data_IF_476206697139
#
_entry.id   IF_476206697139
#
_cell.length_a   1.000
_cell.length_b   1.000
_cell.length_c   1.000
_cell.angle_alpha   90.00
_cell.angle_beta   90.00
_cell.angle_gamma   90.00
#
_symmetry.space_group_name_H-M   'P 1'
#
loop_
_entity.id
_entity.type
_entity.pdbx_description
1 polymer ?
#
# COMPACT_ATOMS: atom_id res chain seq x y z
N UNK A 1 -8.34 -32.15 -1.00
CA UNK A 1 -7.78 -32.13 -0.34
C UNK A 1 -6.07 -31.65 0.18
N UNK A 2 -6.25 -30.54 0.85
CA UNK A 2 -5.03 -30.18 1.20
C UNK A 2 -4.30 -31.28 1.90
N UNK A 3 -3.63 -31.82 1.66
CA UNK A 3 -2.39 -33.14 2.19
C UNK A 3 -2.04 -32.48 3.82
N UNK A 4 -2.82 -32.87 4.83
CA UNK A 4 -2.54 -32.76 5.68
C UNK A 4 -1.20 -33.49 6.60
N UNK A 5 -0.39 -32.85 6.68
CA UNK A 5 1.59 -33.63 6.98
C UNK A 5 1.24 -33.60 8.72
N UNK A 6 -0.08 -33.81 9.03
CA UNK A 6 0.18 -33.77 10.42
C UNK A 6 0.63 -32.52 11.26
N UNK A 7 1.40 -31.80 10.77
CA UNK A 7 2.14 -30.73 11.39
C UNK A 7 2.27 -29.49 11.06
N UNK A 8 1.45 -28.76 10.22
CA UNK A 8 0.93 -27.51 9.98
C UNK A 8 -0.80 -27.36 10.08
N UNK A 9 -1.24 -26.57 11.02
CA UNK A 9 -2.48 -26.27 11.31
C UNK A 9 -2.71 -25.07 9.62
N UNK A 10 -3.72 -25.20 9.26
CA UNK A 10 -3.71 -24.89 7.88
C UNK A 10 -4.96 -23.14 8.59
N UNK A 11 -4.34 -21.99 7.97
CA UNK A 11 -4.87 -20.61 8.72
C UNK A 11 -6.20 -20.35 8.13
N UNK A 12 -6.74 -19.72 9.00
CA UNK A 12 -8.62 -19.63 8.50
C UNK A 12 -8.33 -18.09 7.40
N UNK A 13 -7.62 -17.36 7.02
CA UNK A 13 -6.70 -16.83 5.69
C UNK A 13 -6.46 -17.37 4.33
N UNK A 14 -6.64 -19.03 4.70
CA UNK A 14 -6.38 -19.87 3.38
C UNK A 14 -7.34 -20.66 3.46
N UNK A 15 -8.64 -21.00 4.73
CA UNK A 15 -9.17 -21.85 4.10
C UNK A 15 -10.67 -21.17 4.04
N UNK A 16 -11.24 -19.52 3.99
CA UNK A 16 -12.37 -18.70 3.95
C UNK A 16 -12.01 -18.36 1.97
N UNK A 17 -10.65 -18.46 1.23
CA UNK A 17 -10.56 -18.22 -0.38
C UNK A 17 -10.84 -19.45 -0.80
N UNK A 18 -10.40 -20.14 -0.46
CA UNK A 18 -10.55 -21.49 -0.64
C UNK A 18 -12.02 -22.31 -0.67
N UNK A 19 -12.56 -22.11 0.45
CA UNK A 19 -14.15 -22.25 0.92
C UNK A 19 -14.74 -21.68 -0.63
N UNK A 20 -14.93 -19.86 -0.97
CA UNK A 20 -15.37 -19.21 -1.56
C UNK A 20 -15.65 -19.49 -2.97
N UNK A 21 -13.91 -19.83 -3.29
CA UNK A 21 -13.26 -20.12 -4.63
C UNK A 21 -14.54 -21.50 -4.95
N UNK A 22 -13.85 -22.43 -4.23
CA UNK A 22 -15.40 -23.67 -4.72
C UNK A 22 -16.56 -23.42 -4.77
N UNK A 23 -17.31 -22.66 -3.62
CA UNK A 23 -18.42 -22.00 -3.97
C UNK A 23 -18.75 -21.38 -5.30
N UNK A 24 -17.94 -20.74 -5.56
CA UNK A 24 -18.53 -19.76 -7.08
C UNK A 24 -17.82 -20.42 -8.26
N UNK A 25 -16.56 -21.16 -8.60
CA UNK A 25 -16.30 -21.55 -9.73
C UNK A 25 -15.83 -23.14 -10.09
N UNK A 26 -16.67 -24.10 -8.81
CA UNK A 26 -16.71 -24.94 -8.76
C UNK A 26 -17.79 -25.73 -8.49
N UNK A 27 -19.24 -25.82 -9.12
CA UNK A 27 -20.46 -26.02 -8.59
C UNK A 27 -20.70 -27.39 -8.73
N UNK A 28 -19.88 -28.44 -9.17
CA UNK A 28 -20.75 -29.69 -9.06
C UNK A 28 -19.89 -30.11 -7.84
N UNK A 29 -18.64 -29.54 -7.36
CA UNK A 29 -17.77 -29.98 -6.03
C UNK A 29 -18.60 -29.06 -4.85
N UNK A 30 -19.41 -28.13 -5.04
CA UNK A 30 -20.12 -27.06 -4.20
C UNK A 30 -21.07 -28.80 -3.66
N UNK A 31 -21.91 -28.60 -4.72
CA UNK A 31 -23.10 -29.47 -4.51
C UNK A 31 -22.63 -30.81 -3.83
N UNK A 32 -21.52 -31.42 -4.21
CA UNK A 32 -21.20 -32.54 -3.50
C UNK A 32 -20.97 -33.09 -1.99
N UNK A 33 -20.62 -31.42 -1.47
CA UNK A 33 -20.74 -30.77 0.17
C UNK A 33 -21.96 -30.62 0.76
N UNK A 34 -23.26 -31.06 0.11
CA UNK A 34 -24.41 -30.77 0.61
C UNK A 34 -24.92 -30.13 1.94
N UNK A 35 -23.71 -28.55 1.75
CA UNK A 35 -23.80 -27.85 2.71
C UNK A 35 -25.43 -26.76 2.75
N UNK A 36 -26.08 -26.99 4.04
CA UNK A 36 -27.48 -25.67 3.80
C UNK A 36 -26.72 -24.57 3.76
N UNK A 37 -27.71 -23.93 3.60
CA UNK A 37 -27.68 -21.92 3.41
C UNK A 37 -27.00 -21.63 5.23
N UNK A 38 -28.12 -22.05 6.00
CA UNK A 38 -27.87 -21.80 7.71
C UNK A 38 -25.92 -22.32 8.02
N UNK A 39 -25.74 -23.41 7.18
CA UNK A 39 -24.13 -23.97 7.62
C UNK A 39 -23.58 -23.46 6.11
N UNK A 40 -23.73 -22.53 5.43
CA UNK A 40 -22.68 -21.84 4.35
C UNK A 40 -22.49 -20.56 5.49
N UNK A 41 -23.48 -19.54 6.06
CA UNK A 41 -23.57 -18.87 6.51
C UNK A 41 -22.68 -18.87 8.03
N UNK A 42 -23.27 -19.84 8.68
CA UNK A 42 -22.36 -19.85 9.91
C UNK A 42 -20.60 -20.75 9.32
N UNK A 43 -20.68 -21.29 8.46
CA UNK A 43 -19.14 -21.54 7.80
C UNK A 43 -18.13 -20.19 7.89
N UNK A 44 -19.22 -19.05 6.97
CA UNK A 44 -18.26 -17.86 6.70
C UNK A 44 -18.03 -17.53 8.19
N UNK A 45 -18.73 -17.01 8.76
CA UNK A 45 -18.53 -16.65 10.07
C UNK A 45 -17.40 -17.29 10.30
N UNK A 46 -17.59 -17.84 11.28
CA UNK A 46 -16.43 -18.84 11.56
C UNK A 46 -15.26 -18.72 11.00
N UNK A 47 -15.13 -19.02 9.69
CA UNK A 47 -13.55 -18.94 8.94
C UNK A 47 -13.45 -17.45 8.75
N UNK A 48 -14.07 -16.48 8.77
CA UNK A 48 -14.11 -14.43 8.87
C UNK A 48 -12.54 -14.56 9.74
N UNK A 49 -11.41 -13.79 9.23
CA UNK A 49 -10.33 -13.78 9.85
C UNK A 49 -10.66 -12.06 10.33
N UNK A 50 -10.25 -11.69 11.45
CA UNK A 50 -10.49 -10.54 12.65
C UNK A 50 -11.73 -9.94 12.31
N UNK A 51 -12.90 -10.58 12.32
CA UNK A 51 -14.15 -10.04 12.59
C UNK A 51 -14.45 -8.83 13.25
N UNK A 52 -13.70 -8.17 13.92
CA UNK A 52 -14.00 -7.41 14.76
C UNK A 52 -13.65 -5.73 13.87
N UNK A 53 -13.06 -5.87 13.06
CA UNK A 53 -12.29 -5.08 11.88
C UNK A 53 -12.98 -4.31 11.25
N UNK A 54 -14.34 -5.36 10.53
CA UNK A 54 -15.68 -4.22 9.94
C UNK A 54 -17.33 -4.66 11.19
N UNK A 55 -16.83 -4.53 12.51
CA UNK A 55 -17.87 -4.83 13.01
C UNK A 55 -18.85 -3.32 12.85
N UNK A 56 -18.30 -2.31 12.73
CA UNK A 56 -18.78 -1.25 12.88
C UNK A 56 -19.62 -1.08 11.10
N UNK A 57 -19.82 -2.10 10.46
CA UNK A 57 -20.55 -2.24 9.04
C UNK A 57 -19.60 -1.10 8.43
N UNK A 58 -18.49 -0.56 8.74
CA UNK A 58 -17.19 -0.04 7.87
C UNK A 58 -16.07 -0.65 7.41
N UNK A 59 -15.36 -0.84 6.52
CA UNK A 59 -14.30 -1.37 5.78
C UNK A 59 -13.31 -0.35 6.08
N UNK A 60 -12.09 0.03 6.92
CA UNK A 60 -11.29 1.41 7.16
C UNK A 60 -9.85 0.97 6.18
N UNK A 61 -9.63 0.98 4.96
CA UNK A 61 -8.63 1.22 4.11
C UNK A 61 -7.42 2.04 4.32
N UNK A 62 -6.51 2.15 5.04
CA UNK A 62 -5.30 2.81 5.05
C UNK A 62 -4.11 3.12 3.65
N UNK A 63 -4.40 4.12 3.29
CA UNK A 63 -3.08 4.92 2.10
C UNK A 63 -2.27 5.00 2.27
N UNK A 64 -1.22 5.45 1.82
CA UNK A 64 0.05 6.08 2.03
C UNK A 64 0.71 6.56 0.63
N UNK A 65 0.70 8.30 1.08
CA UNK A 65 0.62 8.90 0.04
C UNK A 65 2.73 8.81 -0.41
N UNK A 66 3.34 9.24 -1.86
CA UNK A 66 5.19 8.96 -1.90
C UNK A 66 5.27 9.60 -0.70
N UNK A 67 6.63 9.02 -0.71
CA UNK A 67 8.00 9.85 -0.33
C UNK A 67 8.03 10.88 -0.82
N UNK A 68 8.04 12.47 0.35
CA UNK A 68 7.67 13.42 -0.33
C UNK A 68 8.91 14.94 0.84
N UNK A 69 9.04 15.56 0.75
CA UNK A 69 9.62 16.78 1.49
C UNK A 69 8.71 17.28 2.33
N UNK A 70 8.54 17.48 3.57
CA UNK A 70 7.79 18.39 4.11
C UNK A 70 8.46 19.56 4.58
N UNK A 71 7.77 20.69 4.56
CA UNK A 71 7.94 21.97 4.98
C UNK A 71 8.32 22.12 6.58
N UNK A 72 7.69 20.70 7.70
CA UNK A 72 7.52 20.68 9.23
C UNK A 72 9.45 20.02 9.66
N UNK A 73 9.72 21.15 10.47
CA UNK A 73 10.94 20.73 11.19
C UNK A 73 10.74 19.43 12.69
N UNK A 74 9.81 19.16 12.48
CA UNK A 74 9.26 18.73 13.95
C UNK A 74 10.36 17.70 14.23
N UNK A 75 10.63 17.30 15.51
CA UNK A 75 12.03 16.97 16.48
C UNK A 75 11.45 15.71 16.43
N UNK A 76 10.55 15.30 16.91
CA UNK A 76 10.62 13.59 17.06
C UNK A 76 9.20 13.08 15.76
N UNK A 77 9.77 13.47 14.75
CA UNK A 77 9.34 13.17 13.10
C UNK A 77 10.23 11.97 12.76
N UNK A 78 10.28 10.29 13.18
CA UNK A 78 11.23 9.53 12.14
C UNK A 78 11.38 10.08 11.18
N UNK A 79 12.95 9.67 10.55
CA UNK A 79 13.51 9.80 9.52
C UNK A 79 13.95 8.20 8.57
N UNK A 80 12.76 7.70 8.22
CA UNK A 80 12.87 6.68 7.48
C UNK A 80 12.33 7.37 5.83
N UNK A 81 13.84 7.48 5.02
CA UNK A 81 13.62 7.77 3.56
C UNK A 81 13.24 7.58 2.63
N UNK A 82 12.21 5.93 2.67
CA UNK A 82 11.71 5.41 2.09
C UNK A 82 10.29 5.76 2.36
N UNK A 83 10.09 5.97 3.22
CA UNK A 83 8.82 6.47 3.35
C UNK A 83 8.30 8.14 3.97
N UNK A 84 6.80 8.45 3.63
CA UNK A 84 6.46 9.60 3.72
C UNK A 84 7.07 9.85 4.85
N UNK A 85 6.99 11.44 5.27
CA UNK A 85 7.44 12.01 6.57
C UNK A 85 6.52 11.18 7.88
N UNK A 86 6.90 10.95 9.18
CA UNK A 86 6.23 10.43 10.01
C UNK A 86 5.78 8.97 10.12
N UNK A 87 6.23 8.43 9.46
CA UNK A 87 5.95 7.02 8.79
C UNK A 87 7.51 6.22 9.10
N UNK A 88 7.49 4.93 9.31
CA UNK A 88 8.50 4.08 9.56
C UNK A 88 8.19 2.70 8.78
N UNK A 89 9.36 2.18 7.97
CA UNK A 89 9.08 1.25 6.88
C UNK A 89 8.70 0.37 7.38
N UNK A 90 8.90 -0.24 9.09
CA UNK A 90 8.34 -1.61 9.19
C UNK A 90 6.69 -1.58 9.80
N UNK A 91 6.20 -0.33 9.78
CA UNK A 91 4.43 -0.36 9.81
C UNK A 91 3.74 -1.11 9.17
N UNK A 92 2.97 -2.21 9.32
CA UNK A 92 2.32 -2.94 8.46
C UNK A 92 1.60 -1.80 7.02
N UNK A 93 1.48 -0.99 7.31
CA UNK A 93 0.49 -0.09 6.05
C UNK A 93 2.29 0.27 4.88
N UNK A 94 2.74 1.03 5.71
CA UNK A 94 3.86 1.35 4.60
C UNK A 94 4.31 0.15 4.11
N UNK A 95 5.05 -1.06 4.55
CA UNK A 95 4.92 -2.28 3.94
C UNK A 95 4.46 -2.61 2.10
N UNK A 96 2.83 -2.44 3.04
CA UNK A 96 2.08 -2.40 1.75
C UNK A 96 1.88 -1.04 0.69
N UNK A 97 2.19 0.11 0.93
CA UNK A 97 2.44 0.79 0.42
C UNK A 97 3.74 0.75 -0.84
N UNK A 98 4.79 0.36 0.29
CA UNK A 98 6.36 0.29 -1.01
C UNK A 98 5.82 -0.81 -1.87
N UNK A 99 5.14 -1.80 -1.18
CA UNK A 99 4.77 -2.90 -2.49
C UNK A 99 3.70 -3.02 -3.67
N UNK A 100 3.43 -1.47 -3.56
CA UNK A 100 2.14 -0.70 -4.83
C UNK A 100 3.21 0.22 -5.59
N UNK A 101 4.81 0.12 -4.82
CA UNK A 101 5.08 1.66 -5.39
C UNK A 101 4.26 3.45 -4.83
N UNK A 102 3.70 3.16 -3.72
CA UNK A 102 2.87 4.42 -3.06
C UNK A 102 1.68 4.57 -4.21
N UNK A 103 1.42 3.66 -5.49
CA UNK A 103 0.40 3.89 -6.49
C UNK A 103 -1.03 3.96 -5.37
N UNK A 104 -1.77 5.13 -5.49
CA UNK A 104 -2.78 5.05 -4.28
C UNK A 104 -3.88 4.03 -5.36
N UNK A 105 -4.22 3.88 -6.59
CA UNK A 105 -5.14 2.52 -7.11
C UNK A 105 -4.35 1.20 -6.50
N UNK A 106 -3.16 0.94 -6.91
CA UNK A 106 -2.92 -0.44 -6.30
C UNK A 106 -3.08 -0.37 -5.13
N UNK A 107 -3.09 0.57 -3.93
CA UNK A 107 -3.59 0.39 -2.51
C UNK A 107 -4.49 0.18 -2.12
N UNK A 108 -5.65 0.17 -2.83
CA UNK A 108 -6.92 0.35 -2.72
C UNK A 108 -7.06 -0.91 -3.15
N UNK A 109 -7.11 -1.19 -4.20
CA UNK A 109 -6.79 -2.65 -4.96
C UNK A 109 -6.80 -3.74 -4.28
N UNK A 110 -5.74 -3.64 -3.71
CA UNK A 110 -4.79 -4.52 -2.50
C UNK A 110 -5.51 -4.66 -1.37
N UNK A 111 -6.24 -3.35 -1.53
CA UNK A 111 -7.15 -4.05 0.67
C UNK A 111 -8.08 -4.51 0.58
N UNK A 112 -8.60 -3.82 -0.76
CA UNK A 112 -10.40 -4.50 -1.11
C UNK A 112 -10.43 -5.82 -1.53
N UNK A 113 -9.50 -6.32 -1.98
CA UNK A 113 -9.04 -7.82 -2.24
C UNK A 113 -8.92 -8.81 -1.07
N UNK A 114 -7.92 -8.01 -0.15
CA UNK A 114 -7.19 -8.41 1.36
C UNK A 114 -8.79 -8.89 2.02
N UNK A 115 -9.57 -7.36 1.68
CA UNK A 115 -10.98 -7.49 3.01
C UNK A 115 -11.82 -8.54 2.87
N UNK A 116 -12.32 -8.55 1.09
CA UNK A 116 -12.88 -9.37 1.09
C UNK A 116 -12.87 -10.89 1.08
N UNK A 117 -11.62 -11.53 0.77
CA UNK A 117 -10.57 -12.76 1.36
C UNK A 117 -10.75 -12.89 2.22
N UNK A 118 -10.83 -12.52 2.95
CA UNK A 118 -10.90 -12.61 4.71
C UNK A 118 -12.42 -12.47 5.28
N UNK A 119 -13.22 -12.60 4.38
CA UNK A 119 -14.87 -12.69 4.31
C UNK A 119 -15.10 -11.13 4.91
N UNK A 120 -14.64 -10.14 4.75
CA UNK A 120 -15.37 -8.95 4.96
C UNK A 120 -16.07 -8.26 4.18
N UNK A 121 -17.48 -7.27 4.35
CA UNK A 121 -18.15 -6.70 3.46
C UNK A 121 -17.04 -5.33 3.26
N UNK A 122 -16.85 -4.88 2.03
CA UNK A 122 -16.77 -3.74 1.58
C UNK A 122 -17.48 -2.96 0.93
N UNK A 123 -18.94 -2.59 1.14
CA UNK A 123 -20.12 -1.59 0.30
C UNK A 123 -19.55 -0.40 0.82
N UNK A 124 -18.98 -0.35 2.45
CA UNK A 124 -18.84 1.00 2.88
C UNK A 124 -17.52 1.13 2.97
N UNK A 125 -16.56 2.38 2.81
CA UNK A 125 -15.34 2.39 3.07
C UNK A 125 -14.79 3.12 3.44
N UNK A 126 -14.20 3.53 4.37
CA UNK A 126 -13.71 4.81 4.82
C UNK A 126 -12.14 4.63 4.39
N UNK A 127 -11.70 5.93 3.64
CA UNK A 127 -10.16 5.89 3.71
C UNK A 127 -10.07 6.88 4.27
N UNK A 128 -8.65 6.40 4.53
CA UNK A 128 -7.48 7.17 5.38
C UNK A 128 -6.02 6.94 5.37
N UNK A 129 -6.14 8.74 4.44
CA UNK A 129 -5.31 9.18 3.72
C UNK A 129 -3.97 9.55 5.24
N UNK A 130 -2.55 8.84 4.80
CA UNK A 130 -1.44 9.34 5.84
C UNK A 130 -0.25 9.39 4.88
N UNK A 131 0.83 10.29 5.42
CA UNK A 131 2.08 10.94 4.56
C UNK A 131 2.03 12.39 5.69
N UNK A 132 3.23 12.48 5.05
CA UNK A 132 3.77 13.96 5.57
C UNK A 132 2.54 15.16 5.52
N UNK A 133 2.91 16.73 5.86
CA UNK A 133 1.51 17.56 5.62
C UNK A 133 1.80 17.30 3.96
N UNK A 134 -0.09 17.59 4.03
CA UNK A 134 -0.62 17.06 2.72
C UNK A 134 -0.26 18.21 1.68
N UNK A 135 -0.64 19.39 2.43
CA UNK A 135 -0.28 20.84 1.22
C UNK A 135 1.40 20.40 0.69
N UNK A 136 2.18 20.32 1.62
CA UNK A 136 3.58 20.06 0.87
C UNK A 136 3.43 19.88 -0.41
N UNK A 137 2.26 18.82 -0.83
CA UNK A 137 3.02 17.77 -2.21
C UNK A 137 1.86 19.31 -3.10
N UNK A 138 2.37 18.74 -4.43
CA UNK A 138 2.31 19.69 -5.63
C UNK A 138 0.76 18.87 -6.26
N UNK A 139 -0.14 20.51 -6.01
CA UNK A 139 -1.67 20.17 -6.41
C UNK A 139 -2.05 19.25 -7.48
N UNK A 140 -0.86 18.75 -8.48
CA UNK A 140 -1.48 18.02 -9.65
C UNK A 140 -1.10 16.42 -9.25
N UNK A 141 -0.68 16.44 -8.10
CA UNK A 141 -0.45 15.07 -7.23
C UNK A 141 -1.29 14.86 -6.06
N UNK A 142 -1.77 16.18 -5.76
CA UNK A 142 -3.37 15.42 -4.93
C UNK A 142 -4.17 14.81 -5.89
N UNK A 143 -4.59 16.21 -6.84
CA UNK A 143 -5.87 15.62 -7.96
C UNK A 143 -5.17 14.07 -8.31
N UNK A 144 -4.70 13.91 -8.48
CA UNK A 144 -4.64 12.93 -9.07
C UNK A 144 -4.23 11.49 -8.38
N UNK A 145 -3.83 11.67 -7.05
CA UNK A 145 -3.51 10.78 -5.89
C UNK A 145 -5.46 10.65 -5.55
N UNK A 146 -6.11 11.91 -5.08
CA UNK A 146 -7.56 11.60 -4.76
C UNK A 146 -8.34 10.91 -5.79
N UNK A 147 -7.94 11.02 -6.96
CA UNK A 147 -9.17 10.61 -8.33
C UNK A 147 -8.88 9.32 -8.01
N UNK A 148 -7.65 8.54 -8.44
CA UNK A 148 -7.03 7.41 -7.98
C UNK A 148 -7.75 6.56 -7.12
N UNK A 149 -8.01 7.20 -6.26
CA UNK A 149 -8.71 6.62 -4.14
C UNK A 149 -10.00 6.35 -5.08
N UNK A 150 -10.54 7.00 -5.71
CA UNK A 150 -12.14 7.13 -5.97
C UNK A 150 -12.27 6.02 -7.12
N UNK A 151 -11.88 6.34 -8.22
CA UNK A 151 -11.22 4.93 -9.49
C UNK A 151 -11.36 3.70 -8.81
N UNK A 152 -10.47 3.59 -7.96
CA UNK A 152 -10.50 1.96 -7.69
C UNK A 152 -11.24 1.32 -6.52
N UNK A 153 -11.78 2.73 -6.20
CA UNK A 153 -13.32 2.49 -5.31
C UNK A 153 -14.40 2.12 -5.92
N UNK A 154 -14.72 2.43 -7.53
CA UNK A 154 -16.11 2.44 -8.14
C UNK A 154 -15.63 1.69 -9.23
N UNK A 155 -14.62 1.01 -9.55
CA UNK A 155 -14.32 0.09 -10.14
C UNK A 155 -14.97 -1.43 -10.07
N UNK A 156 -16.01 -1.89 -10.97
CA UNK A 156 -16.36 -3.45 -10.77
C UNK A 156 -15.06 -4.39 -10.21
N UNK A 157 -15.26 -5.56 -9.36
CA UNK A 157 -13.75 -6.36 -9.04
C UNK A 157 -13.41 -6.68 -10.14
N UNK A 158 -13.72 -7.00 -11.36
CA UNK A 158 -12.77 -7.49 -12.48
C UNK A 158 -12.29 -6.67 -13.60
N UNK A 159 -12.91 -5.91 -13.24
CA UNK A 159 -11.86 -4.08 -14.09
C UNK A 159 -10.76 -3.77 -13.35
N UNK A 160 -10.97 -3.88 -11.72
CA UNK A 160 -10.24 -3.04 -10.95
C UNK A 160 -8.93 -4.56 -11.04
N UNK A 161 -9.48 -5.52 -11.10
CA UNK A 161 -7.91 -6.61 -11.03
C UNK A 161 -7.43 -6.74 -12.46
N UNK A 162 -8.15 -6.33 -13.41
CA UNK A 162 -7.34 -6.35 -14.78
C UNK A 162 -6.56 -4.79 -14.67
N UNK A 163 -6.92 -3.53 -14.67
CA UNK A 163 -5.91 -2.48 -14.00
C UNK A 163 -5.01 -2.90 -13.58
N UNK A 164 -5.08 -3.17 -12.00
CA UNK A 164 -3.80 -3.85 -10.99
C UNK A 164 -2.96 -4.30 -11.88
N UNK A 165 -3.14 -5.38 -12.48
CA UNK A 165 -2.35 -6.04 -13.00
C UNK A 165 -1.48 -5.21 -14.29
N UNK A 166 -2.10 -4.72 -15.01
CA UNK A 166 -1.59 -3.66 -15.98
C UNK A 166 -0.56 -2.94 -15.48
N UNK A 167 -1.10 -2.35 -13.98
CA UNK A 167 0.03 -1.12 -13.14
C UNK A 167 1.00 -1.68 -12.91
N UNK A 168 0.56 -3.03 -12.54
CA UNK A 168 2.14 -3.73 -11.92
C UNK A 168 3.18 -4.05 -12.84
N UNK A 169 2.40 -4.89 -13.65
CA UNK A 169 3.67 -5.20 -15.09
C UNK A 169 3.79 -3.28 -15.86
N UNK A 170 3.59 -2.37 -15.70
CA UNK A 170 3.67 -1.39 -15.88
C UNK A 170 4.90 -0.73 -15.38
N UNK A 171 5.13 -0.75 -13.67
CA UNK A 171 6.06 -0.68 -12.73
C UNK A 171 7.15 -1.46 -12.86
N UNK A 172 7.08 -3.20 -13.21
CA UNK A 172 8.14 -4.10 -13.20
C UNK A 172 8.80 -3.99 -14.81
N UNK A 173 7.88 -3.78 -15.73
CA UNK A 173 8.88 -3.66 -17.25
C UNK A 173 10.02 -1.91 -17.14
N UNK A 174 9.82 -1.22 -16.08
CA UNK A 174 10.46 0.15 -16.13
C UNK A 174 11.36 -0.50 -14.29
N UNK A 175 11.83 -1.10 -14.38
CA UNK A 175 13.05 -1.68 -13.87
C UNK A 175 13.04 -1.21 -12.21
N UNK A 176 11.35 -1.00 -11.86
CA UNK A 176 10.84 -0.49 -10.44
C UNK A 176 11.03 -1.66 -9.35
N UNK A 177 12.38 -1.94 -9.00
CA UNK A 177 12.27 -3.16 -7.58
C UNK A 177 10.87 -3.13 -7.18
N UNK A 178 10.28 -4.32 -6.82
CA UNK A 178 9.56 -4.83 -6.09
C UNK A 178 9.78 -5.14 -4.53
N UNK A 179 11.15 -5.42 -4.88
CA UNK A 179 11.77 -5.80 -3.38
C UNK A 179 12.20 -4.46 -2.66
N UNK A 180 11.90 -4.62 -1.09
CA UNK A 180 12.09 -3.46 -0.64
C UNK A 180 13.61 -3.03 -0.19
N UNK A 181 14.30 -4.12 -0.38
CA UNK A 181 15.20 -4.06 0.16
C UNK A 181 16.17 -2.78 -1.14
N UNK A 182 16.26 -3.83 -2.27
CA UNK A 182 16.21 -3.49 -3.72
C UNK A 182 16.34 -1.95 -3.98
N UNK A 183 14.68 -1.53 -3.28
CA UNK A 183 14.31 -0.27 -3.48
C UNK A 183 14.69 0.95 -2.45
N UNK A 184 15.13 0.75 -1.50
CA UNK A 184 15.87 1.16 -0.25
C UNK A 184 17.49 1.65 -0.73
N UNK A 185 18.17 0.45 -1.45
CA UNK A 185 19.37 0.55 -1.63
C UNK A 185 19.54 1.30 -3.26
N UNK A 186 18.79 1.79 -4.53
CA UNK A 186 18.29 2.51 -5.21
C UNK A 186 18.20 3.94 -4.89
N UNK A 187 17.52 3.84 -3.55
CA UNK A 187 17.36 5.30 -3.32
C UNK A 187 18.26 6.08 -2.54
N UNK A 188 19.08 5.27 -1.87
CA UNK A 188 20.57 5.12 -1.34
C UNK A 188 21.57 5.60 -2.40
N UNK A 189 21.60 4.61 -3.29
CA UNK A 189 22.68 5.32 -4.22
C UNK A 189 22.94 6.53 -4.75
N UNK A 190 21.73 7.68 -4.38
CA UNK A 190 22.26 8.83 -5.03
C UNK A 190 22.29 10.05 -4.13
N UNK A 191 22.56 9.69 -3.02
CA UNK A 191 22.48 10.64 -1.76
C UNK A 191 24.07 10.55 -1.17
N UNK A 192 24.66 11.16 -1.17
CA UNK A 192 25.96 11.42 -0.12
C UNK A 192 26.16 10.79 1.12
N UNK A 193 27.34 10.19 1.61
CA UNK A 193 27.05 9.49 2.84
C UNK A 193 27.15 11.48 3.82
N UNK A 194 26.59 11.06 4.73
CA UNK A 194 26.75 12.41 5.72
C UNK A 194 27.69 11.57 7.02
N UNK A 195 28.38 11.82 7.57
CA UNK A 195 29.40 11.04 8.78
C UNK A 195 28.61 11.74 10.35
N UNK A 196 27.67 10.79 10.49
CA UNK A 196 27.30 10.98 11.88
C UNK A 196 28.13 11.62 12.70
N UNK A 197 27.79 12.62 13.34
CA UNK A 197 28.72 13.12 14.53
C UNK A 197 28.01 12.81 15.91
N UNK A 198 28.50 12.47 16.81
CA UNK A 198 27.90 12.11 18.55
C UNK A 198 27.62 13.25 19.01
N UNK A 199 26.27 13.68 19.05
CA UNK A 199 25.87 14.52 19.87
C UNK A 199 26.21 14.55 21.47
N UNK A 200 26.45 15.88 22.19
CA UNK A 200 26.93 16.11 23.40
C UNK A 200 25.79 16.81 23.67
N UNK A 201 25.25 17.54 23.59
CA UNK A 201 23.91 18.26 23.77
C UNK A 201 22.58 18.50 23.28
N UNK A 202 21.82 18.72 23.77
CA UNK A 202 20.46 18.91 23.11
C UNK A 202 20.30 19.64 22.06
N UNK A 203 20.76 20.39 21.88
CA UNK A 203 21.34 21.45 20.72
C UNK A 203 21.86 20.72 19.65
N UNK A 204 22.90 20.22 19.68
CA UNK A 204 23.61 19.28 19.13
C UNK A 204 22.85 17.86 18.18
N UNK A 205 21.83 17.75 19.43
CA UNK A 205 20.81 16.54 18.47
C UNK A 205 20.02 17.27 18.02
N UNK A 206 19.30 18.28 18.02
CA UNK A 206 18.59 18.85 17.33
C UNK A 206 19.50 19.59 16.35
N UNK A 207 20.41 20.30 15.80
CA UNK A 207 20.72 20.26 14.82
C UNK A 207 21.20 18.77 13.33
N UNK A 208 21.58 17.50 14.56
CA UNK A 208 21.77 16.23 13.70
C UNK A 208 20.32 16.23 13.16
N UNK A 209 19.67 16.25 13.76
CA UNK A 209 18.06 15.68 13.50
C UNK A 209 17.48 16.98 11.99
N UNK A 210 17.89 18.29 11.91
CA UNK A 210 17.45 19.17 10.88
C UNK A 210 18.61 18.19 9.54
N UNK A 211 19.98 18.42 9.83
CA UNK A 211 20.90 17.69 8.84
C UNK A 211 20.34 16.54 8.55
N UNK A 212 19.52 15.48 9.68
CA UNK A 212 19.14 14.67 8.66
C UNK A 212 18.25 14.34 8.01
N UNK A 213 17.57 15.35 8.84
CA UNK A 213 15.68 15.90 7.75
C UNK A 213 16.38 16.49 6.07
N UNK A 214 17.43 17.01 6.04
CA UNK A 214 18.21 18.16 4.84
C UNK A 214 18.41 16.40 3.44
N UNK A 215 19.06 15.62 4.34
CA UNK A 215 19.59 14.00 3.65
C UNK A 215 18.30 13.91 3.52
N UNK A 216 17.22 13.31 4.06
CA UNK A 216 16.19 12.55 3.92
C UNK A 216 15.36 13.18 2.86
N UNK A 217 15.52 14.95 2.91
CA UNK A 217 14.91 15.70 1.57
C UNK A 217 15.21 15.21 0.49
N UNK A 218 16.95 15.28 0.06
CA UNK A 218 17.69 14.61 -0.86
C UNK A 218 17.50 13.22 -1.27
N UNK A 219 17.77 12.37 -0.83
CA UNK A 219 17.13 11.07 -0.70
C UNK A 219 15.64 10.96 -1.38
N UNK A 220 14.52 11.91 -0.54
CA UNK A 220 12.98 11.31 -1.40
C UNK A 220 12.99 12.07 -2.61
N UNK A 221 13.77 13.27 -2.98
CA UNK A 221 14.53 14.17 -4.40
C UNK A 221 14.72 12.83 -5.42
N UNK A 222 16.20 12.24 -4.89
CA UNK A 222 16.37 11.09 -5.22
C UNK A 222 15.16 9.87 -6.12
N UNK A 223 14.69 9.22 -5.14
CA UNK A 223 13.50 8.36 -5.13
C UNK A 223 12.24 8.98 -6.29
N UNK A 224 12.05 10.36 -5.83
CA UNK A 224 11.22 10.84 -6.75
C UNK A 224 11.90 11.07 -8.26
N UNK A 225 13.14 11.29 -8.47
CA UNK A 225 13.38 11.30 -10.02
C UNK A 225 13.58 9.71 -10.41
N UNK A 226 13.94 8.88 -9.27
CA UNK A 226 14.07 7.50 -9.51
C UNK A 226 12.46 7.54 -10.78
N UNK A 227 11.56 7.31 -9.53
CA UNK A 227 10.42 7.09 -10.34
C UNK A 227 9.70 7.68 -11.87
N UNK A 228 10.24 9.23 -11.58
CA UNK A 228 10.46 10.17 -12.56
C UNK A 228 10.85 9.62 -14.29
N UNK A 229 12.32 8.78 -13.93
CA UNK A 229 12.97 8.09 -14.94
C UNK A 229 12.00 6.62 -15.58
N UNK A 230 12.29 6.51 -14.63
CA UNK A 230 11.00 5.26 -14.57
C UNK A 230 9.68 5.42 -15.71
N UNK A 231 8.89 6.57 -15.17
CA UNK A 231 7.97 7.03 -15.74
C UNK A 231 8.59 8.02 -16.70
N UNK A 232 9.84 8.07 -17.72
CA UNK A 232 9.67 9.39 -18.75
C UNK A 232 8.89 8.84 -20.05
N UNK A 233 8.31 7.71 -20.07
CA UNK A 233 6.93 7.82 -20.59
C UNK A 233 5.92 8.27 -20.08
N UNK A 234 5.12 9.19 -20.68
CA UNK A 234 4.39 10.14 -20.92
C UNK A 234 3.41 10.01 -19.85
N UNK A 235 2.68 9.02 -19.63
CA UNK A 235 1.72 8.47 -18.19
C UNK A 235 1.53 8.44 -16.98
N UNK A 236 3.03 8.35 -17.11
CA UNK A 236 3.17 8.53 -15.43
C UNK A 236 3.80 9.80 -14.95
N UNK A 237 4.40 10.17 -16.09
CA UNK A 237 4.96 11.31 -15.77
C UNK A 237 3.59 12.55 -15.70
N UNK A 238 2.94 12.38 -16.68
CA UNK A 238 1.18 13.05 -16.86
C UNK A 238 1.02 13.03 -15.65
N UNK A 239 0.87 11.64 -15.05
CA UNK A 239 -0.49 11.17 -14.25
C UNK A 239 0.54 11.59 -12.50
N UNK A 240 2.35 11.85 -12.64
CA UNK A 240 3.02 12.67 -10.97
C UNK A 240 3.15 13.93 -11.51
N UNK A 241 2.51 14.53 -12.75
CA UNK A 241 2.72 15.98 -12.77
C UNK A 241 1.51 16.56 -12.97
N UNK A 242 0.73 16.39 -13.60
CA UNK A 242 -0.37 16.74 -14.02
C UNK A 242 -2.14 16.22 -13.51
N UNK A 243 -2.09 15.23 -12.74
CA UNK A 243 -3.30 14.85 -12.25
C UNK A 243 -4.81 14.76 -12.92
N UNK A 244 -4.40 15.63 -14.11
CA UNK A 244 -5.34 15.91 -14.73
C UNK A 244 -6.20 15.28 -16.04
N UNK A 245 -5.63 14.17 -16.15
CA UNK A 245 -5.33 13.33 -17.35
C UNK A 245 -6.29 12.40 -16.50
N UNK A 246 -6.31 11.78 -15.72
CA UNK A 246 -7.21 10.90 -14.68
C UNK A 246 -8.78 10.56 -14.09
N UNK A 247 -9.30 12.45 -14.55
CA UNK A 247 -10.68 12.61 -13.81
C UNK A 247 -11.30 12.02 -15.07
#
# INVERSE_FOLDING_TARGET
RAAHDGTRQVAKRRLLPFYLRVKAEEPERWAAWNISEATDAALVRLLQAKPRRTASGVATITVLTKPWPCSGACVFCPNDIRMPKSYLSDEPACQRAERCWFDPFLQVAARLRTLTAMGHVTDKVELIVLGGTWSDYPESYQRWFTGELFRALNLSDEERVREATERRTWYERRGLPRDRDALAAAARAGVPAAEPAEPASYGEVARMVQATKASQHQMQQGVSRLVKRAGADTTLKNALRDGAEFA
#
